data_IF_618986472075
#
_entry.id   IF_618986472075
#
_cell.length_a   1.000
_cell.length_b   1.000
_cell.length_c   1.000
_cell.angle_alpha   90.00
_cell.angle_beta   90.00
_cell.angle_gamma   90.00
#
_symmetry.space_group_name_H-M   'P 1'
#
loop_
_entity.id
_entity.type
_entity.pdbx_description
1 polymer ?
#
# COMPACT_ATOMS: atom_id res chain seq x y z
N UNK A 1 2.84 7.68 23.00
CA UNK A 1 1.96 7.25 21.90
C UNK A 1 1.01 6.53 22.12
N UNK A 2 -0.22 6.19 22.73
CA UNK A 2 -0.49 4.90 23.22
C UNK A 2 -1.07 4.07 21.98
N UNK A 3 -0.79 3.04 21.80
CA UNK A 3 -1.70 2.04 20.91
C UNK A 3 -2.82 1.36 22.22
N UNK A 4 -3.98 2.07 22.03
CA UNK A 4 -5.21 1.40 22.64
C UNK A 4 -6.23 0.99 21.49
N UNK A 5 -6.07 -0.16 21.58
CA UNK A 5 -6.89 -1.07 21.54
C UNK A 5 -7.82 -1.17 20.47
N UNK A 6 -7.89 -1.47 18.99
CA UNK A 6 -8.32 -2.05 18.21
C UNK A 6 -6.58 -2.72 17.10
N UNK A 7 -6.87 -3.77 17.14
CA UNK A 7 -5.83 -4.23 16.14
C UNK A 7 -5.85 -4.03 15.03
N UNK A 8 -4.70 -2.74 14.54
CA UNK A 8 -4.99 -2.24 13.30
C UNK A 8 -4.27 -3.27 12.21
N UNK A 9 -5.27 -3.81 11.07
CA UNK A 9 -4.56 -4.44 10.20
C UNK A 9 -4.04 -4.00 9.36
N UNK A 10 -2.79 -4.27 9.26
CA UNK A 10 -1.31 -3.56 8.47
C UNK A 10 -1.90 -3.17 7.19
N UNK A 11 -2.56 -3.88 6.62
CA UNK A 11 -2.67 -3.59 5.13
C UNK A 11 -4.08 -2.41 5.10
N UNK A 12 -5.32 -2.42 5.81
CA UNK A 12 -5.73 -1.06 6.17
C UNK A 12 -4.99 0.32 6.12
N UNK A 13 -4.33 0.23 7.25
CA UNK A 13 -3.51 1.20 7.99
C UNK A 13 -2.84 1.61 6.51
N UNK A 14 -1.76 0.87 5.92
CA UNK A 14 -0.79 0.79 4.86
C UNK A 14 -1.58 1.31 3.59
N UNK A 15 -3.00 1.32 3.37
CA UNK A 15 -3.56 1.71 2.29
C UNK A 15 -4.14 3.37 2.78
N UNK A 16 -4.20 3.40 4.08
CA UNK A 16 -4.89 4.76 4.42
C UNK A 16 -3.49 5.77 4.39
N UNK A 17 -2.44 5.16 4.80
CA UNK A 17 -1.37 6.28 4.15
C UNK A 17 -0.74 6.34 3.08
N UNK A 18 -1.19 5.71 1.94
CA UNK A 18 -1.28 5.65 1.01
C UNK A 18 -2.34 6.80 0.41
N UNK A 19 -3.24 6.79 0.96
CA UNK A 19 -4.31 7.40 0.60
C UNK A 19 -4.15 8.93 1.06
N UNK A 20 -3.48 9.14 2.07
CA UNK A 20 -3.79 10.52 2.32
C UNK A 20 -2.54 10.97 2.73
N UNK A 21 -1.54 10.22 2.19
CA UNK A 21 0.01 10.56 1.73
C UNK A 21 0.65 10.72 2.70
N UNK A 22 0.61 9.89 3.79
CA UNK A 22 1.45 9.94 5.00
C UNK A 22 2.39 8.36 4.86
N UNK A 23 3.08 8.45 3.88
CA UNK A 23 4.06 7.56 4.04
C UNK A 23 5.22 7.91 4.34
N UNK A 24 5.43 8.77 5.34
CA UNK A 24 6.80 9.14 6.48
C UNK A 24 6.04 7.90 7.64
N UNK A 25 4.92 7.66 8.24
CA UNK A 25 4.61 7.07 8.57
C UNK A 25 4.71 5.58 9.09
N UNK A 26 4.72 5.01 7.64
CA UNK A 26 4.76 3.78 7.30
C UNK A 26 6.42 3.40 7.73
N UNK A 27 7.08 4.24 8.05
CA UNK A 27 9.00 3.32 7.92
C UNK A 27 9.27 3.43 8.79
N UNK A 28 8.67 4.52 10.05
CA UNK A 28 9.46 4.50 11.60
C UNK A 28 10.64 4.86 11.37
N UNK A 29 11.04 6.00 10.66
CA UNK A 29 12.59 6.68 10.84
C UNK A 29 13.66 5.39 10.10
N UNK A 30 12.76 4.97 9.08
CA UNK A 30 14.03 3.99 7.81
C UNK A 30 14.32 5.45 6.97
N UNK A 31 15.68 5.70 7.54
CA UNK A 31 16.36 7.03 6.77
C UNK A 31 16.24 6.21 5.35
N UNK A 32 17.22 5.36 4.68
CA UNK A 32 16.61 4.96 3.41
C UNK A 32 15.74 5.01 2.85
N UNK A 33 14.33 4.60 3.10
CA UNK A 33 13.44 4.80 2.74
C UNK A 33 12.74 5.69 2.61
N UNK A 34 13.11 7.23 3.67
CA UNK A 34 13.00 8.04 3.40
C UNK A 34 13.53 8.96 2.25
N UNK A 35 14.61 8.57 2.16
CA UNK A 35 15.49 9.30 1.06
C UNK A 35 14.79 8.82 -0.62
N UNK A 36 14.14 7.56 -0.81
CA UNK A 36 13.47 7.72 -1.95
C UNK A 36 12.17 7.39 -1.71
N UNK A 37 11.27 8.43 -1.38
CA UNK A 37 9.78 8.43 -1.28
C UNK A 37 9.12 7.64 -3.07
N UNK A 38 9.93 8.18 -3.74
CA UNK A 38 9.47 7.46 -5.05
C UNK A 38 9.50 6.13 -5.15
N UNK A 39 10.25 5.58 -5.13
CA UNK A 39 10.52 4.01 -4.93
C UNK A 39 9.75 3.29 -3.62
N UNK A 40 9.51 4.21 -2.50
CA UNK A 40 8.39 3.88 -1.33
C UNK A 40 6.95 3.99 -1.99
N UNK A 41 6.86 4.83 -2.62
CA UNK A 41 5.37 5.18 -3.12
C UNK A 41 4.87 3.90 -4.45
N UNK A 42 6.10 3.71 -5.18
CA UNK A 42 6.24 2.50 -6.29
C UNK A 42 5.54 1.35 -5.60
N UNK A 43 6.61 0.76 -4.45
CA UNK A 43 6.41 -0.08 -3.79
C UNK A 43 5.09 -0.45 -3.08
N UNK A 44 4.48 0.54 -2.26
CA UNK A 44 2.88 0.41 -1.91
C UNK A 44 2.09 0.21 -2.82
N UNK A 45 2.19 0.75 -4.05
CA UNK A 45 1.31 0.81 -5.22
C UNK A 45 1.15 -0.37 -5.43
N UNK A 46 2.58 -1.11 -5.60
CA UNK A 46 2.51 -2.28 -6.18
C UNK A 46 1.91 -3.34 -5.07
N UNK A 47 2.39 -3.18 -3.82
CA UNK A 47 1.47 -4.01 -2.90
C UNK A 47 0.41 -4.12 -2.62
N UNK A 48 -0.34 -2.99 -3.06
CA UNK A 48 -1.72 -2.41 -2.49
C UNK A 48 -2.66 -2.79 -4.07
N UNK A 49 -2.04 -3.27 -5.12
CA UNK A 49 -2.52 -3.93 -6.58
C UNK A 49 -2.29 -5.96 -5.81
N UNK A 50 -1.36 -5.93 -5.28
CA UNK A 50 -1.23 -7.22 -4.81
C UNK A 50 -2.51 -8.04 -3.37
N UNK A 51 -2.91 -6.80 -2.93
CA UNK A 51 -3.66 -7.59 -1.91
C UNK A 51 -5.07 -7.11 -2.03
N UNK A 52 -5.44 -6.78 -3.11
CA UNK A 52 -6.79 -6.75 -3.63
C UNK A 52 -8.03 -7.86 -3.39
N UNK A 53 -8.62 -7.81 -2.86
CA UNK A 53 -9.81 -8.88 -2.56
C UNK A 53 -10.11 -9.20 -3.95
N UNK A 54 -10.71 -8.64 -4.50
CA UNK A 54 -11.00 -9.20 -6.17
C UNK A 54 -9.73 -10.20 -6.70
N UNK A 55 -9.77 -11.19 -6.82
CA UNK A 55 -8.87 -12.16 -6.90
C UNK A 55 -8.18 -11.62 -8.80
N UNK A 56 -9.41 -11.16 -9.84
CA UNK A 56 -9.17 -10.83 -10.99
C UNK A 56 -8.33 -9.21 -11.28
N UNK A 57 -8.21 -8.71 -10.18
CA UNK A 57 -7.72 -7.38 -10.31
C UNK A 57 -6.14 -7.46 -9.74
N UNK A 58 -5.90 -8.90 -9.32
CA UNK A 58 -4.34 -8.80 -9.40
C UNK A 58 -3.46 -8.65 -10.26
N UNK A 59 -2.37 -8.35 -10.10
CA UNK A 59 -1.65 -8.60 -11.15
C UNK A 59 -0.96 -9.80 -11.39
N UNK A 60 -0.46 -10.53 -12.54
CA UNK A 60 0.59 -11.68 -12.40
C UNK A 60 1.69 -11.19 -11.79
N UNK A 61 2.92 -11.98 -11.23
CA UNK A 61 4.38 -12.35 -10.53
C UNK A 61 4.95 -11.47 -11.59
N UNK A 62 5.04 -11.90 -12.99
CA UNK A 62 6.09 -10.72 -13.92
C UNK A 62 5.32 -9.86 -14.04
N UNK A 63 3.85 -9.19 -13.93
CA UNK A 63 4.22 -8.06 -13.88
C UNK A 63 4.17 -6.70 -12.74
N UNK A 64 4.44 -7.75 -11.89
CA UNK A 64 4.67 -6.95 -10.00
C UNK A 64 6.26 -6.97 -10.37
N UNK A 65 6.52 -7.87 -10.76
CA UNK A 65 8.18 -7.46 -10.97
C UNK A 65 9.04 -6.77 -11.62
N UNK A 66 7.82 -6.49 -13.05
CA UNK A 66 8.28 -5.36 -14.03
C UNK A 66 8.01 -3.63 -13.72
N UNK A 67 6.63 -3.99 -12.47
CA UNK A 67 6.18 -2.72 -12.05
C UNK A 67 7.47 -2.27 -11.15
N UNK A 68 7.70 -3.42 -10.01
CA UNK A 68 9.23 -2.71 -9.15
C UNK A 68 10.29 -2.59 -9.68
N UNK A 69 10.61 -2.98 -10.52
CA UNK A 69 12.22 -2.60 -11.56
C UNK A 69 11.83 -1.27 -12.51
N UNK A 70 10.75 -0.57 -12.38
CA UNK A 70 10.41 -0.04 -13.15
C UNK A 70 10.44 0.10 -14.23
N UNK A 71 9.87 -0.86 -15.02
CA UNK A 71 10.13 -0.95 -16.99
C UNK A 71 8.39 -0.90 -16.87
N UNK A 72 7.83 -0.71 -16.65
CA UNK A 72 6.45 -0.58 -16.28
C UNK A 72 5.47 0.65 -14.91
N UNK A 73 5.15 1.49 -15.82
CA UNK A 73 4.36 2.42 -14.62
C UNK A 73 3.31 1.66 -14.06
N UNK A 74 3.20 2.03 -12.38
CA UNK A 74 2.01 1.68 -11.86
C UNK A 74 0.89 2.41 -11.80
N UNK A 75 -0.12 2.27 -12.34
CA UNK A 75 -0.95 2.70 -12.06
C UNK A 75 -1.51 2.89 -10.73
N UNK A 76 -2.53 4.15 -10.41
CA UNK A 76 -3.50 4.17 -8.92
C UNK A 76 -3.47 3.09 -8.79
N UNK A 77 -3.37 2.38 -7.80
CA UNK A 77 -4.46 1.23 -7.36
C UNK A 77 -6.16 1.55 -6.99
N UNK A 78 -7.01 0.80 -7.08
CA UNK A 78 -8.52 0.63 -6.31
C UNK A 78 -8.41 0.38 -4.66
N UNK A 79 -9.15 0.37 -4.51
CA UNK A 79 -9.62 0.59 -3.09
C UNK A 79 -9.60 -1.22 -2.86
N UNK A 80 -8.18 -1.62 -2.07
CA UNK A 80 -7.92 -3.25 -2.00
C UNK A 80 -9.54 -4.00 -1.09
N UNK A 81 -9.80 -3.54 -0.11
CA UNK A 81 -11.48 -3.56 0.28
C UNK A 81 -12.57 -3.42 0.13
N UNK A 82 -12.74 -3.65 -1.25
CA UNK A 82 -13.91 -2.67 -1.29
C UNK A 82 -15.85 -2.98 -0.74
N UNK A 83 -15.27 -4.34 0.08
CA UNK A 83 -16.51 -4.92 0.57
C UNK A 83 -16.41 -4.75 2.50
N UNK A 84 -15.64 -3.80 3.08
CA UNK A 84 -15.14 -3.67 4.21
C UNK A 84 -15.15 -1.98 4.64
N UNK A 85 -16.50 -1.48 3.65
CA UNK A 85 -16.14 -0.17 4.09
C UNK A 85 -17.76 0.39 4.85
N UNK A 86 -17.95 -0.58 5.85
CA UNK A 86 -19.03 -0.57 6.80
C UNK A 86 -18.18 -0.81 8.35
N UNK A 87 -16.43 -0.72 8.37
CA UNK A 87 -16.40 -1.04 9.93
C UNK A 87 -16.09 0.01 10.85
N UNK A 88 -16.06 1.35 10.67
CA UNK A 88 -15.84 2.49 10.80
C UNK A 88 -16.04 3.84 10.84
N UNK A 89 -17.73 3.81 10.79
CA UNK A 89 -17.80 5.10 11.23
C UNK A 89 -17.83 5.42 12.73
#
# INVERSE_FOLDING_TARGET
MEISGTGAILTDWAYDCYRYGTLDDLIQNDTEAMNDESTLERVLKVAIWCVQEVPSLRPTMRKVTQMLEGVVEVPAPPNPFPFNENSYS
#
